data_IF_970770231417
#
_entry.id   IF_970770231417
#
_cell.length_a   1.000
_cell.length_b   1.000
_cell.length_c   1.000
_cell.angle_alpha   90.00
_cell.angle_beta   90.00
_cell.angle_gamma   90.00
#
_symmetry.space_group_name_H-M   'P 1'
#
loop_
_entity.id
_entity.type
_entity.pdbx_description
1 polymer ?
#
# COMPACT_ATOMS: atom_id res chain seq x y z
N UNK A 1 18.26 6.54 -13.59
CA UNK A 1 17.62 7.43 -11.86
C UNK A 1 18.96 7.26 -11.17
N UNK A 2 19.03 7.98 -9.94
CA UNK A 2 19.39 7.79 -8.46
C UNK A 2 18.39 7.16 -8.04
N UNK A 3 18.82 6.39 -7.05
CA UNK A 3 17.43 5.50 -5.59
C UNK A 3 16.72 6.95 -5.33
N UNK A 4 17.11 7.99 -5.00
CA UNK A 4 16.54 8.93 -4.71
C UNK A 4 15.61 9.81 -5.85
N UNK A 5 16.02 9.77 -7.16
CA UNK A 5 15.10 9.93 -7.96
C UNK A 5 14.06 9.83 -8.50
N UNK A 6 14.41 7.89 -8.32
CA UNK A 6 13.15 7.05 -8.22
C UNK A 6 12.12 7.18 -7.27
N UNK A 7 12.71 7.22 -5.87
CA UNK A 7 11.88 7.22 -4.88
C UNK A 7 10.82 8.30 -5.10
N UNK A 8 11.37 9.57 -5.41
CA UNK A 8 10.64 10.55 -5.01
C UNK A 8 9.75 10.86 -6.56
N UNK A 9 9.80 10.29 -7.81
CA UNK A 9 9.23 9.72 -8.45
C UNK A 9 7.86 8.75 -8.44
N UNK A 10 8.39 7.95 -8.01
CA UNK A 10 7.18 6.56 -7.33
C UNK A 10 6.22 7.63 -6.41
N UNK A 11 6.56 8.01 -5.30
CA UNK A 11 5.91 8.75 -4.25
C UNK A 11 4.90 9.60 -5.05
N UNK A 12 5.49 10.54 -5.81
CA UNK A 12 4.77 11.51 -6.44
C UNK A 12 3.33 10.85 -7.23
N UNK A 13 3.52 9.71 -8.06
CA UNK A 13 2.86 8.96 -8.50
C UNK A 13 1.68 8.26 -7.88
N UNK A 14 2.16 7.83 -6.62
CA UNK A 14 1.17 7.07 -6.13
C UNK A 14 0.56 7.99 -4.76
N UNK A 15 0.95 9.18 -4.62
CA UNK A 15 0.56 10.05 -3.29
C UNK A 15 -1.05 10.16 -3.44
N UNK A 16 -1.23 10.46 -4.40
CA UNK A 16 -3.09 10.56 -4.34
C UNK A 16 -3.86 9.47 -3.78
N UNK A 17 -3.51 8.34 -4.44
CA UNK A 17 -4.31 7.31 -4.15
C UNK A 17 -3.82 6.44 -2.76
N UNK A 18 -2.95 6.89 -1.90
CA UNK A 18 -2.71 6.22 -0.76
C UNK A 18 -3.31 7.50 0.09
N UNK A 19 -3.53 8.67 -0.49
CA UNK A 19 -4.24 9.91 0.55
C UNK A 19 -5.66 9.06 0.43
N UNK A 20 -5.93 8.93 -0.68
CA UNK A 20 -7.75 8.63 -0.94
C UNK A 20 -7.80 7.52 -0.52
N UNK A 21 -7.25 6.04 -0.66
CA UNK A 21 -7.96 4.80 0.27
C UNK A 21 -7.54 4.91 2.18
N UNK A 22 -6.86 6.10 2.58
CA UNK A 22 -7.17 5.98 3.92
C UNK A 22 -7.84 6.86 4.44
N UNK A 23 -7.93 8.28 3.50
CA UNK A 23 -9.29 8.73 4.23
C UNK A 23 -10.59 7.90 3.76
N UNK A 24 -10.43 7.33 2.54
CA UNK A 24 -11.84 6.31 2.73
C UNK A 24 -12.15 5.29 3.79
N UNK A 25 -11.01 5.12 4.40
CA UNK A 25 -10.63 3.20 5.32
C UNK A 25 -11.07 4.46 6.67
N UNK A 26 -10.81 5.76 6.68
CA UNK A 26 -10.87 6.44 8.14
C UNK A 26 -12.53 6.57 7.98
N UNK A 27 -13.42 6.99 6.68
CA UNK A 27 -14.63 7.60 6.33
C UNK A 27 -15.73 6.34 6.77
N UNK A 28 -15.25 5.03 6.33
CA UNK A 28 -15.87 4.12 6.38
C UNK A 28 -15.81 3.64 8.29
N UNK A 29 -15.39 4.15 8.80
CA UNK A 29 -15.26 3.94 10.24
C UNK A 29 -16.28 4.75 11.38
N UNK A 30 -16.59 6.05 10.38
CA UNK A 30 -17.31 7.19 10.82
C UNK A 30 -18.82 6.82 11.96
N UNK A 31 -20.12 6.00 10.69
CA UNK A 31 -20.90 5.44 10.91
C UNK A 31 -20.98 4.20 12.00
N UNK A 32 -19.63 3.84 12.62
CA UNK A 32 -19.79 2.88 14.10
C UNK A 32 -20.09 4.17 15.17
N UNK A 33 -19.27 5.39 14.51
CA UNK A 33 -19.61 6.35 15.84
C UNK A 33 -21.28 6.70 16.59
N UNK A 34 -21.75 6.30 15.49
CA UNK A 34 -23.62 6.52 15.53
C UNK A 34 -24.07 5.46 16.34
N UNK A 35 -23.47 4.18 16.52
CA UNK A 35 -24.46 3.04 16.78
C UNK A 35 -24.12 2.80 18.67
N UNK A 36 -25.35 2.69 19.22
CA UNK A 36 -25.73 2.69 20.47
C UNK A 36 -25.27 1.32 21.08
N UNK A 37 -25.56 0.97 22.44
CA UNK A 37 -26.01 -0.18 23.43
C UNK A 37 -24.21 -0.43 23.28
N UNK A 38 -24.35 -1.74 24.43
CA UNK A 38 -22.75 -2.33 24.08
C UNK A 38 -22.25 -2.67 23.42
N UNK A 39 -22.70 -3.08 22.32
CA UNK A 39 -21.60 -3.64 20.94
C UNK A 39 -20.94 -1.99 20.56
N UNK A 40 -22.58 -1.08 20.21
CA UNK A 40 -21.69 0.66 20.01
C UNK A 40 -20.41 0.79 20.68
N UNK A 41 -20.45 0.71 21.73
CA UNK A 41 -19.06 1.47 22.42
C UNK A 41 -17.81 0.48 22.43
N UNK A 42 -18.02 -0.87 22.21
CA UNK A 42 -16.98 -1.71 22.10
C UNK A 42 -16.93 -1.00 20.61
N UNK A 43 -17.47 -0.90 19.68
CA UNK A 43 -16.76 -0.78 18.33
C UNK A 43 -16.82 0.38 17.95
N UNK A 44 -17.03 1.77 18.83
CA UNK A 44 -16.53 2.51 18.51
C UNK A 44 -14.76 3.20 18.91
N UNK A 45 -14.58 2.72 20.33
CA UNK A 45 -13.20 2.39 20.39
C UNK A 45 -12.30 2.04 19.59
N UNK A 46 -12.66 0.36 18.83
CA UNK A 46 -12.07 -0.31 17.65
C UNK A 46 -11.90 0.55 16.45
N UNK A 47 -12.99 1.51 15.86
CA UNK A 47 -12.88 2.42 15.01
C UNK A 47 -12.27 3.92 15.26
N UNK A 48 -11.95 4.08 16.06
CA UNK A 48 -10.84 5.17 16.48
C UNK A 48 -9.72 4.64 16.81
N UNK A 49 -9.46 3.57 16.84
CA UNK A 49 -8.02 3.09 16.68
C UNK A 49 -7.52 3.03 15.84
N UNK A 50 -8.52 2.02 14.72
CA UNK A 50 -7.94 2.01 13.37
C UNK A 50 -8.17 3.06 12.29
N UNK A 51 -9.23 3.70 12.37
CA UNK A 51 -9.15 4.86 11.80
C UNK A 51 -7.50 5.87 12.02
N UNK A 52 -7.62 6.37 13.22
CA UNK A 52 -6.26 6.95 13.92
C UNK A 52 -5.08 5.94 13.14
N UNK A 53 -5.00 4.40 13.69
CA UNK A 53 -3.78 3.60 12.93
C UNK A 53 -3.21 3.83 11.56
N UNK A 54 -4.26 3.73 10.75
CA UNK A 54 -4.44 3.97 9.37
C UNK A 54 -4.24 5.54 9.03
N UNK A 55 -4.39 6.53 9.80
CA UNK A 55 -3.92 8.02 9.16
C UNK A 55 -2.40 7.85 9.87
N UNK A 56 -2.07 7.39 10.84
CA UNK A 56 -0.46 7.46 10.78
C UNK A 56 0.11 6.54 9.77
N UNK A 57 -0.20 5.65 9.58
CA UNK A 57 0.16 4.13 8.62
C UNK A 57 0.87 5.64 7.49
N UNK A 58 -0.33 6.25 6.78
CA UNK A 58 -0.46 7.24 5.89
C UNK A 58 0.56 7.98 5.66
N UNK A 59 0.77 8.86 6.75
CA UNK A 59 2.18 9.81 6.86
C UNK A 59 3.41 9.19 6.99
N UNK A 60 3.22 8.11 7.88
CA UNK A 60 4.57 7.49 7.97
C UNK A 60 5.14 6.22 6.24
N UNK A 61 3.79 5.65 5.51
CA UNK A 61 4.18 5.21 4.40
C UNK A 61 4.42 6.16 3.10
N UNK A 62 3.99 7.66 3.23
CA UNK A 62 4.14 8.85 2.60
C UNK A 62 5.69 9.37 2.85
N UNK A 63 6.75 9.06 4.19
CA UNK A 63 7.63 9.90 4.36
C UNK A 63 8.86 8.84 4.69
N UNK A 64 8.64 8.04 5.29
CA UNK A 64 9.49 7.10 5.69
C UNK A 64 9.88 6.09 4.81
N UNK A 65 9.17 5.46 4.39
CA UNK A 65 9.06 4.44 3.14
C UNK A 65 9.70 5.47 1.91
N UNK A 66 9.55 6.34 1.10
CA UNK A 66 10.25 6.85 -0.30
C UNK A 66 11.95 6.84 0.51
N UNK A 67 11.96 7.30 1.90
CA UNK A 67 13.30 7.90 2.22
C UNK A 67 13.77 6.44 2.21
N UNK A 68 13.51 5.83 3.43
CA UNK A 68 14.25 3.99 3.00
C UNK A 68 14.43 3.70 2.04
N UNK A 69 13.83 3.62 1.16
CA UNK A 69 13.71 3.34 -0.47
C UNK A 69 14.66 4.31 -1.22
N UNK A 70 15.26 5.40 -0.89
CA UNK A 70 16.18 5.76 -1.51
C UNK A 70 17.38 6.35 -0.45
N UNK A 71 18.03 5.48 0.67
CA UNK A 71 18.96 5.47 1.23
C UNK A 71 19.54 3.95 1.10
N UNK A 72 18.78 3.03 1.44
CA UNK A 72 18.79 1.41 1.87
C UNK A 72 19.26 0.66 0.04
N UNK A 73 18.21 0.84 -0.82
CA UNK A 73 18.45 0.12 -1.86
C UNK A 73 20.28 0.76 -2.33
N UNK A 74 21.04 0.03 -2.57
CA UNK A 74 22.20 -0.03 -3.20
C UNK A 74 21.72 -0.29 -4.45
N UNK A 75 22.76 0.86 -5.50
CA UNK A 75 22.49 0.79 -6.74
C UNK A 75 23.42 -0.07 -7.09
N UNK A 76 22.90 -1.11 -7.58
CA UNK A 76 23.68 -3.03 -7.76
C UNK A 76 22.56 -3.43 -8.06
N UNK A 77 22.33 -4.53 -9.16
CA UNK A 77 21.09 -4.91 -9.33
C UNK A 77 21.21 -6.50 -8.41
N UNK A 78 19.98 -6.33 -7.80
CA UNK A 78 19.38 -7.58 -6.63
C UNK A 78 20.01 -9.03 -7.31
N UNK A 79 21.16 -9.53 -6.78
CA UNK A 79 21.27 -10.92 -7.15
C UNK A 79 20.14 -11.95 -7.39
N UNK A 80 19.97 -12.32 -8.41
CA UNK A 80 18.70 -13.23 -8.91
C UNK A 80 19.41 -14.33 -7.80
N UNK A 81 18.43 -14.55 -6.81
CA UNK A 81 18.00 -15.80 -5.63
C UNK A 81 17.44 -16.76 -6.81
N UNK A 82 18.21 -18.18 -6.63
CA UNK A 82 17.67 -19.24 -7.68
C UNK A 82 16.32 -19.81 -7.20
N UNK A 83 15.37 -19.11 -6.05
CA UNK A 83 14.26 -19.01 -5.59
C UNK A 83 13.54 -18.10 -6.89
N UNK A 84 14.15 -16.76 -7.20
CA UNK A 84 13.42 -15.96 -8.24
C UNK A 84 13.13 -16.73 -9.56
N UNK A 85 14.62 -17.42 -9.94
CA UNK A 85 14.12 -18.10 -11.17
C UNK A 85 13.67 -19.03 -11.40
N UNK A 86 12.95 -20.22 -10.89
CA UNK A 86 12.02 -21.03 -10.16
C UNK A 86 10.59 -20.05 -10.75
N UNK A 87 10.27 -19.38 -9.71
CA UNK A 87 8.74 -18.42 -9.64
C UNK A 87 8.53 -17.63 -10.49
N UNK A 88 9.46 -16.87 -11.19
CA UNK A 88 9.46 -15.96 -12.46
C UNK A 88 8.66 -16.22 -13.97
N UNK A 89 8.78 -17.40 -13.88
CA UNK A 89 7.85 -17.72 -15.01
C UNK A 89 6.33 -18.34 -14.43
N UNK A 90 6.20 -18.39 -13.35
CA UNK A 90 4.86 -18.44 -12.81
C UNK A 90 4.07 -17.52 -13.03
N UNK A 91 4.67 -16.42 -12.35
CA UNK A 91 4.43 -15.33 -12.12
C UNK A 91 3.78 -14.48 -13.60
N UNK A 92 5.23 -14.39 -14.78
CA UNK A 92 4.64 -13.80 -16.12
C UNK A 92 3.90 -14.50 -16.35
N UNK A 93 3.68 -16.12 -16.05
CA UNK A 93 2.03 -16.96 -16.68
C UNK A 93 1.01 -16.33 -16.42
N UNK A 94 0.72 -15.93 -15.26
CA UNK A 94 -0.04 -15.69 -13.97
C UNK A 94 -0.58 -14.03 -14.86
N UNK A 95 0.34 -12.94 -15.19
CA UNK A 95 0.04 -11.68 -15.42
C UNK A 95 -0.49 -12.07 -17.36
N UNK A 96 0.49 -12.72 -18.26
CA UNK A 96 -0.25 -13.09 -19.47
C UNK A 96 -1.54 -13.31 -19.30
N UNK A 97 -2.02 -14.34 -18.84
CA UNK A 97 -3.27 -14.51 -18.67
C UNK A 97 -4.58 -14.06 -18.15
N UNK A 98 -4.06 -13.10 -17.32
CA UNK A 98 -4.63 -12.20 -16.89
C UNK A 98 -5.03 -10.94 -17.36
N UNK A 99 -4.19 -10.19 -18.58
CA UNK A 99 -4.13 -9.29 -19.37
C UNK A 99 -4.86 -10.23 -20.66
N UNK A 100 -4.90 -11.24 -20.90
CA UNK A 100 -5.45 -12.21 -22.62
C UNK A 100 -6.77 -12.03 -21.62
N UNK A 101 -7.22 -12.60 -20.58
CA UNK A 101 -8.52 -12.47 -19.92
C UNK A 101 -9.78 -11.14 -20.49
N UNK A 102 -8.98 -9.82 -19.85
CA UNK A 102 -9.18 -8.47 -19.35
C UNK A 102 -9.20 -8.18 -21.33
N UNK A 103 -8.53 -8.27 -22.04
CA UNK A 103 -8.72 -8.32 -23.63
C UNK A 103 -9.55 -8.60 -23.78
N UNK A 104 -10.18 -9.68 -23.81
CA UNK A 104 -11.20 -10.69 -23.97
C UNK A 104 -12.85 -10.54 -23.74
N UNK A 105 -12.70 -9.17 -22.80
CA UNK A 105 -14.05 -8.94 -22.27
C UNK A 105 -14.15 -7.39 -23.18
#
# INVERSE_FOLDING_TARGET
MSPIEAALKGSKEIFFAVISISITLAAVFLPVIFLQGFVGRLFREFGVVIASAVLVSAFVSLTLTPMLNAYLIKGGGHKKTKFYDWTEPMFVKMNKGYAKALENL
#
